data_IF_219224694339
#
_entry.id   IF_219224694339
#
_cell.length_a   1.000
_cell.length_b   1.000
_cell.length_c   1.000
_cell.angle_alpha   90.00
_cell.angle_beta   90.00
_cell.angle_gamma   90.00
#
_symmetry.space_group_name_H-M   'P 1'
#
loop_
_entity.id
_entity.type
_entity.pdbx_description
1 polymer ?
#
# COMPACT_ATOMS: atom_id res chain seq x y z
N UNK A 1 69.36 71.46 -26.58
CA UNK A 1 69.02 71.88 -25.27
C UNK A 1 67.32 72.11 -25.57
N UNK A 2 66.95 71.27 -25.10
CA UNK A 2 65.20 71.08 -24.44
C UNK A 2 63.84 70.50 -26.16
N UNK A 3 63.21 69.88 -26.25
CA UNK A 3 62.64 68.69 -25.17
C UNK A 3 61.45 67.98 -25.70
N UNK A 4 61.66 66.61 -25.26
CA UNK A 4 61.17 65.51 -25.33
C UNK A 4 59.85 65.59 -25.34
N UNK A 5 58.77 65.26 -26.05
CA UNK A 5 57.26 65.38 -26.02
C UNK A 5 56.74 63.68 -25.51
N UNK A 6 56.58 63.63 -24.24
CA UNK A 6 56.33 62.15 -23.90
C UNK A 6 54.89 61.84 -24.30
N UNK A 7 54.47 60.66 -25.00
CA UNK A 7 53.09 60.02 -25.30
C UNK A 7 52.33 59.97 -24.10
N UNK A 8 51.17 60.35 -23.27
CA UNK A 8 50.75 59.89 -21.95
C UNK A 8 49.96 58.46 -22.32
N UNK A 9 50.61 57.48 -21.21
CA UNK A 9 49.37 56.42 -21.20
C UNK A 9 48.25 56.14 -20.80
N UNK A 10 46.95 55.44 -21.59
CA UNK A 10 45.84 55.52 -21.09
C UNK A 10 45.86 54.97 -19.58
N UNK A 11 45.05 55.68 -18.50
CA UNK A 11 45.44 54.72 -17.54
C UNK A 11 44.19 53.41 -17.60
N UNK A 12 44.77 52.36 -17.75
CA UNK A 12 44.05 50.83 -17.04
C UNK A 12 43.15 51.25 -16.01
N UNK A 13 41.90 51.36 -16.02
CA UNK A 13 41.25 51.86 -14.90
C UNK A 13 40.97 49.80 -14.07
N UNK A 14 41.64 49.68 -12.87
CA UNK A 14 41.87 48.61 -12.10
C UNK A 14 40.29 48.45 -11.65
N UNK A 15 39.80 47.32 -12.03
CA UNK A 15 38.44 47.23 -11.09
C UNK A 15 38.80 47.29 -10.03
N UNK A 16 38.33 47.64 -8.80
CA UNK A 16 38.24 47.92 -7.70
C UNK A 16 37.32 46.41 -6.87
N UNK A 17 38.59 45.80 -6.83
CA UNK A 17 37.77 44.46 -6.12
C UNK A 17 36.90 44.59 -5.02
N UNK A 18 35.63 44.74 -4.75
CA UNK A 18 34.59 45.16 -4.09
C UNK A 18 34.48 43.80 -3.34
N UNK A 19 34.81 44.26 -1.90
CA UNK A 19 34.64 43.36 -0.17
C UNK A 19 33.06 42.28 -0.41
N UNK A 20 33.19 41.31 -0.63
CA UNK A 20 32.47 40.40 -0.26
C UNK A 20 32.41 40.87 1.36
N UNK A 21 30.81 41.43 1.49
CA UNK A 21 30.10 41.71 2.75
C UNK A 21 30.06 40.90 4.16
N UNK A 22 31.20 41.44 4.98
CA UNK A 22 31.44 40.31 6.05
C UNK A 22 29.88 40.22 6.67
N UNK A 23 28.67 40.53 5.78
CA UNK A 23 27.66 39.29 6.45
C UNK A 23 27.25 38.07 5.30
N UNK A 24 28.15 38.04 4.88
CA UNK A 24 27.92 36.82 3.93
C UNK A 24 28.41 35.38 4.48
N UNK A 25 29.50 35.38 5.39
CA UNK A 25 29.64 34.58 6.27
C UNK A 25 28.85 34.14 7.18
N UNK A 26 28.50 34.64 8.23
CA UNK A 26 27.14 34.38 9.25
C UNK A 26 26.07 34.19 8.53
N UNK A 27 25.33 34.63 7.62
CA UNK A 27 24.69 34.05 6.64
C UNK A 27 24.62 32.83 6.24
N UNK A 28 26.13 32.28 5.56
CA UNK A 28 26.12 31.19 5.22
C UNK A 28 25.94 30.52 6.07
N UNK A 29 26.66 30.64 7.25
CA UNK A 29 26.40 30.04 8.29
C UNK A 29 25.56 29.51 9.20
N UNK A 30 24.35 30.27 9.38
CA UNK A 30 23.22 30.11 9.17
C UNK A 30 21.85 29.62 8.60
N UNK A 31 22.53 30.19 7.57
CA UNK A 31 21.77 28.98 6.30
C UNK A 31 22.64 27.77 6.31
N UNK A 32 23.58 27.18 6.70
CA UNK A 32 23.73 25.83 7.06
C UNK A 32 23.32 25.23 8.25
N UNK A 33 22.98 25.95 9.24
CA UNK A 33 22.57 26.00 10.54
C UNK A 33 20.96 25.31 10.55
N UNK A 34 20.26 26.16 9.61
CA UNK A 34 19.18 26.29 9.54
C UNK A 34 19.06 24.84 8.32
N UNK A 35 19.48 24.87 7.29
CA UNK A 35 19.48 23.92 6.55
C UNK A 35 20.02 22.38 6.96
N UNK A 36 20.56 22.18 8.23
CA UNK A 36 21.14 21.11 9.35
C UNK A 36 19.81 20.72 9.93
N UNK A 37 19.39 21.67 10.51
CA UNK A 37 17.96 21.62 11.45
C UNK A 37 16.74 21.56 10.28
N UNK A 38 16.63 21.49 9.39
CA UNK A 38 15.67 21.28 8.60
C UNK A 38 15.54 20.42 7.63
N UNK A 39 16.94 19.65 7.51
CA UNK A 39 16.87 18.37 6.90
C UNK A 39 17.62 17.10 8.13
N UNK A 40 17.67 17.52 9.28
CA UNK A 40 17.66 16.57 10.70
C UNK A 40 16.15 15.34 10.20
N UNK A 41 15.03 16.03 9.88
CA UNK A 41 13.86 15.74 10.33
C UNK A 41 13.23 14.29 9.63
N UNK A 42 13.78 14.55 8.05
CA UNK A 42 13.35 13.21 6.94
C UNK A 42 14.05 12.52 7.21
N UNK A 43 15.74 12.09 8.04
CA UNK A 43 16.62 11.32 7.31
C UNK A 43 16.89 10.20 8.85
N UNK A 44 16.34 10.89 10.20
CA UNK A 44 16.01 9.82 11.56
C UNK A 44 15.08 9.41 12.15
N UNK A 45 15.16 8.11 12.07
CA UNK A 45 13.44 7.66 13.09
C UNK A 45 13.97 7.42 13.95
N UNK A 46 14.85 7.22 14.51
CA UNK A 46 15.31 7.00 16.29
C UNK A 46 16.63 7.79 16.25
N UNK A 47 16.92 7.40 17.87
CA UNK A 47 17.75 8.06 18.29
C UNK A 47 18.34 6.93 19.31
N UNK A 48 18.94 6.28 19.50
CA UNK A 48 19.61 5.77 21.22
C UNK A 48 21.38 5.97 21.75
N UNK A 49 20.80 6.61 22.56
CA UNK A 49 22.23 6.98 23.57
C UNK A 49 23.23 7.81 22.16
N UNK A 50 22.89 8.51 21.51
CA UNK A 50 23.05 9.51 20.46
C UNK A 50 23.78 9.25 19.19
N UNK A 51 23.24 7.72 19.29
CA UNK A 51 23.64 7.10 17.96
C UNK A 51 22.43 7.22 17.26
N UNK A 52 22.31 7.45 16.37
CA UNK A 52 20.97 7.82 14.85
C UNK A 52 20.60 6.44 14.25
N UNK A 53 19.53 5.91 14.26
CA UNK A 53 19.14 4.81 13.23
C UNK A 53 18.38 5.23 11.93
N UNK A 54 18.73 5.67 10.64
CA UNK A 54 18.93 6.11 9.65
C UNK A 54 17.37 5.58 9.06
N UNK A 55 16.28 6.58 8.50
CA UNK A 55 15.13 6.17 7.67
C UNK A 55 15.98 5.31 6.77
N UNK A 56 16.57 5.23 6.08
CA UNK A 56 17.53 4.48 4.99
C UNK A 56 17.80 3.34 5.72
N UNK A 57 18.36 3.27 6.64
CA UNK A 57 18.39 1.43 7.25
C UNK A 57 17.11 0.86 7.76
N UNK A 58 16.34 1.62 8.26
CA UNK A 58 15.12 1.38 8.99
C UNK A 58 14.35 0.45 7.32
N UNK A 59 14.23 1.18 6.80
CA UNK A 59 13.35 0.99 5.25
C UNK A 59 14.05 -0.15 4.41
N UNK A 60 14.90 -0.16 4.68
CA UNK A 60 16.01 -1.53 3.82
C UNK A 60 15.98 -2.49 4.96
N UNK A 61 16.02 -2.57 5.87
CA UNK A 61 15.39 -3.99 7.08
C UNK A 61 13.83 -4.24 6.58
N UNK A 62 13.31 -3.07 6.72
CA UNK A 62 11.37 -3.74 6.49
C UNK A 62 11.78 -4.04 4.79
N UNK A 63 12.17 -3.98 3.86
CA UNK A 63 12.35 -4.10 2.40
C UNK A 63 12.91 -5.63 2.43
N UNK A 64 13.84 -6.19 3.49
CA UNK A 64 14.37 -7.45 3.67
C UNK A 64 13.67 -8.50 4.41
N UNK A 65 12.71 -7.99 5.49
CA UNK A 65 12.10 -8.62 5.93
C UNK A 65 10.70 -8.65 5.03
N UNK A 66 9.73 -8.12 5.03
CA UNK A 66 8.67 -8.02 4.17
C UNK A 66 8.95 -7.75 2.62
N UNK A 67 9.51 -6.75 2.24
CA UNK A 67 9.39 -5.83 1.22
C UNK A 67 8.87 -7.03 -0.03
N UNK A 68 9.43 -8.27 -0.82
CA UNK A 68 8.98 -9.29 -1.41
C UNK A 68 7.26 -9.35 -1.07
N UNK A 69 7.08 -9.45 0.09
CA UNK A 69 5.42 -9.58 0.42
C UNK A 69 4.55 -8.84 0.30
N UNK A 70 4.99 -7.91 0.36
CA UNK A 70 4.34 -6.28 0.37
C UNK A 70 4.55 -6.21 -1.17
N UNK A 71 5.64 -6.00 -1.73
CA UNK A 71 5.51 -5.98 -3.38
C UNK A 71 4.93 -6.80 -4.49
N UNK A 72 4.21 -8.20 -4.28
CA UNK A 72 3.92 -8.78 -4.99
C UNK A 72 2.02 -9.19 -4.04
N UNK A 73 2.07 -8.59 -2.98
CA UNK A 73 0.43 -7.96 -2.42
C UNK A 73 0.12 -6.61 -2.91
N UNK A 74 1.35 -5.43 -3.60
CA UNK A 74 0.81 -4.48 -4.63
C UNK A 74 0.73 -4.52 -6.12
N UNK A 75 1.41 -5.42 -6.44
CA UNK A 75 1.33 -6.20 -7.98
C UNK A 75 0.00 -6.42 -7.69
N UNK A 76 -0.50 -7.34 -7.09
CA UNK A 76 -1.63 -8.37 -7.24
C UNK A 76 -2.88 -7.47 -7.01
N UNK A 77 -2.93 -5.93 -6.02
CA UNK A 77 -3.77 -5.18 -6.12
C UNK A 77 -3.88 -4.59 -7.48
N UNK A 78 -3.01 -4.05 -7.66
CA UNK A 78 -2.69 -3.59 -9.52
C UNK A 78 -3.16 -4.06 -10.22
N UNK A 79 -2.84 -5.52 -10.46
CA UNK A 79 -3.55 -6.01 -11.43
C UNK A 79 -4.87 -6.10 -11.71
N UNK A 80 -5.51 -6.05 -10.32
CA UNK A 80 -6.89 -6.33 -10.34
C UNK A 80 -7.60 -5.22 -10.44
N UNK A 81 -7.12 -4.14 -9.97
CA UNK A 81 -7.88 -2.92 -10.53
C UNK A 81 -7.81 -2.38 -12.05
N UNK A 82 -6.51 -3.01 -12.55
CA UNK A 82 -6.47 -2.91 -14.16
C UNK A 82 -7.64 -4.04 -14.85
N UNK A 83 -7.73 -5.27 -14.63
CA UNK A 83 -8.56 -5.87 -14.78
C UNK A 83 -10.31 -5.30 -14.48
N UNK A 84 -10.16 -5.07 -13.38
CA UNK A 84 -11.57 -4.44 -13.34
C UNK A 84 -11.73 -3.22 -13.80
N UNK A 85 -10.79 -2.26 -14.52
CA UNK A 85 -11.17 -1.24 -15.45
C UNK A 85 -11.11 -1.86 -16.63
N UNK A 86 -10.46 -2.49 -17.27
CA UNK A 86 -10.51 -3.34 -18.71
C UNK A 86 -12.27 -3.90 -18.84
N UNK A 87 -12.70 -4.51 -18.07
CA UNK A 87 -13.60 -5.04 -17.89
C UNK A 87 -15.21 -3.80 -17.42
N UNK A 88 -14.66 -2.87 -17.22
CA UNK A 88 -15.77 -1.74 -17.02
C UNK A 88 -16.68 -2.22 -15.87
N UNK A 89 -16.08 -2.94 -14.64
CA UNK A 89 -16.53 -2.86 -13.26
C UNK A 89 -16.26 -2.02 -12.37
N UNK A 90 -16.74 -1.70 -11.25
CA UNK A 90 -16.72 -0.13 -10.51
C UNK A 90 -17.22 -0.96 -9.07
N UNK A 91 -17.01 -0.17 -8.24
CA UNK A 91 -17.64 -0.51 -7.05
C UNK A 91 -18.26 1.05 -6.50
N UNK A 92 -19.43 1.25 -5.80
CA UNK A 92 -19.49 2.23 -5.67
C UNK A 92 -19.74 2.37 -4.05
N UNK A 93 -19.39 3.94 -3.90
CA UNK A 93 -19.01 4.42 -2.26
C UNK A 93 -20.42 3.55 -1.13
N UNK A 94 -21.67 3.77 -2.04
CA UNK A 94 -22.78 2.90 -1.11
C UNK A 94 -22.51 1.24 -0.91
N UNK A 95 -21.56 0.60 -1.96
CA UNK A 95 -21.41 -1.00 -1.88
C UNK A 95 -20.44 -1.11 -0.65
N UNK A 96 -19.17 -0.09 -0.40
CA UNK A 96 -18.42 0.10 0.28
C UNK A 96 -19.55 0.01 1.57
N UNK A 97 -19.94 0.92 1.61
CA UNK A 97 -20.82 1.28 3.16
C UNK A 97 -21.80 0.27 3.92
N UNK A 98 -21.99 -0.31 2.61
CA UNK A 98 -23.52 -1.56 3.32
C UNK A 98 -22.49 -2.71 3.63
N UNK A 99 -21.56 -2.82 3.08
CA UNK A 99 -20.36 -3.57 3.38
C UNK A 99 -19.88 -3.42 4.71
N UNK A 100 -19.06 -2.31 5.43
CA UNK A 100 -19.21 -1.87 6.16
C UNK A 100 -19.98 -1.92 7.13
N UNK A 101 -20.92 -1.47 7.29
CA UNK A 101 -21.95 -1.56 7.99
C UNK A 101 -22.71 -3.09 8.35
N UNK A 102 -22.20 -3.65 7.62
CA UNK A 102 -22.78 -5.66 7.57
C UNK A 102 -21.33 -6.01 8.89
N UNK A 103 -20.11 -5.57 8.42
CA UNK A 103 -18.75 -5.82 9.55
C UNK A 103 -19.17 -5.23 10.52
N UNK A 104 -19.55 -3.60 10.89
CA UNK A 104 -19.69 -3.02 12.26
C UNK A 104 -21.08 -3.82 13.31
N UNK A 105 -22.29 -3.83 12.37
CA UNK A 105 -23.34 -5.04 12.66
C UNK A 105 -22.69 -6.58 13.49
N UNK A 106 -21.54 -7.12 12.72
CA UNK A 106 -21.22 -8.25 13.50
C UNK A 106 -20.41 -8.38 14.43
N UNK A 107 -19.53 -6.87 14.38
CA UNK A 107 -18.32 -6.28 15.36
C UNK A 107 -19.14 -6.30 16.58
N UNK A 108 -20.21 -5.64 16.55
CA UNK A 108 -21.62 -4.68 17.73
C UNK A 108 -22.34 -6.03 18.21
N UNK A 109 -22.74 -7.25 17.50
CA UNK A 109 -23.24 -8.04 17.67
C UNK A 109 -22.61 -8.87 18.83
N UNK A 110 -20.85 -9.08 18.92
CA UNK A 110 -19.93 -9.88 19.23
C UNK A 110 -19.76 -8.51 20.86
N UNK A 111 -20.15 -7.66 20.89
CA UNK A 111 -20.01 -7.08 21.58
C UNK A 111 -18.62 -5.70 21.87
N UNK A 112 -18.09 -5.88 20.84
CA UNK A 112 -16.95 -5.19 20.09
C UNK A 112 -17.16 -3.61 19.77
N UNK A 113 -16.17 -3.03 19.42
CA UNK A 113 -16.46 -1.55 18.38
C UNK A 113 -15.32 -1.80 17.13
N UNK A 114 -15.82 -1.68 16.01
CA UNK A 114 -15.13 -1.82 14.69
C UNK A 114 -13.90 -0.85 14.51
N UNK A 115 -14.23 0.52 14.89
CA UNK A 115 -12.97 1.20 15.42
C UNK A 115 -11.91 0.62 16.46
N UNK A 116 -11.84 0.27 17.34
CA UNK A 116 -11.30 -0.34 18.32
C UNK A 116 -10.78 -1.70 18.06
N UNK A 117 -11.35 -2.43 16.91
CA UNK A 117 -10.74 -3.83 16.56
C UNK A 117 -9.48 -3.54 15.50
N UNK A 118 -9.51 -2.49 14.04
CA UNK A 118 -8.86 -1.32 13.64
C UNK A 118 -7.89 -0.65 14.34
N UNK A 119 -7.97 -0.04 15.61
CA UNK A 119 -6.91 0.51 16.06
C UNK A 119 -5.74 -0.83 16.30
N UNK A 120 -6.14 -1.56 17.40
CA UNK A 120 -5.17 -2.88 17.31
C UNK A 120 -4.36 -3.22 16.59
N UNK A 121 -4.93 -3.49 15.45
CA UNK A 121 -4.52 -3.87 14.01
C UNK A 121 -3.71 -2.91 13.28
N UNK A 122 -3.67 -1.71 13.86
CA UNK A 122 -2.71 -0.48 13.41
C UNK A 122 -3.50 -0.06 12.20
N UNK A 123 -4.84 -0.36 11.87
CA UNK A 123 -5.54 0.28 10.55
C UNK A 123 -6.48 1.35 11.13
N UNK A 124 -6.62 1.96 9.72
CA UNK A 124 -7.66 2.96 9.71
C UNK A 124 -8.88 2.53 8.76
N UNK A 125 -9.68 3.33 8.97
CA UNK A 125 -11.35 3.06 8.31
C UNK A 125 -10.83 2.88 6.51
N UNK A 126 -10.21 4.03 6.11
CA UNK A 126 -9.36 4.08 4.76
C UNK A 126 -8.95 2.70 4.55
N UNK A 127 -7.88 1.83 4.86
CA UNK A 127 -7.40 0.94 5.16
C UNK A 127 -8.50 -0.19 4.92
N UNK A 128 -9.17 -0.35 5.83
CA UNK A 128 -10.61 -1.15 5.27
C UNK A 128 -11.31 -0.81 4.09
N UNK A 129 -11.87 -0.02 4.06
CA UNK A 129 -11.94 0.59 3.01
C UNK A 129 -11.34 0.23 1.21
N UNK A 130 -10.69 0.01 1.48
CA UNK A 130 -9.38 0.30 0.58
C UNK A 130 -9.40 -1.65 0.55
N UNK A 131 -9.38 -2.48 1.42
CA UNK A 131 -9.58 -4.13 1.26
C UNK A 131 -10.88 -4.38 1.01
N UNK A 132 -11.77 -3.77 1.34
CA UNK A 132 -13.43 -3.99 0.86
C UNK A 132 -13.43 -3.97 -0.25
N UNK A 133 -13.07 -2.76 -1.10
CA UNK A 133 -13.29 -2.31 -2.05
C UNK A 133 -12.85 -3.02 -3.31
N UNK A 134 -11.54 -3.81 -2.66
CA UNK A 134 -10.45 -4.75 -3.70
C UNK A 134 -11.33 -6.25 -3.51
N UNK A 135 -11.78 -6.62 -2.42
CA UNK A 135 -12.89 -7.99 -2.22
C UNK A 135 -14.14 -7.94 -3.23
N UNK A 136 -14.48 -6.66 -3.37
CA UNK A 136 -15.87 -6.43 -3.91
C UNK A 136 -15.25 -6.30 -5.43
N UNK A 137 -14.40 -5.79 -6.07
CA UNK A 137 -14.06 -6.40 -7.38
C UNK A 137 -13.38 -7.11 -7.82
N UNK A 138 -12.79 -8.12 -6.64
CA UNK A 138 -12.66 -9.47 -7.40
C UNK A 138 -13.69 -10.28 -7.35
N UNK A 139 -14.80 -10.18 -6.12
CA UNK A 139 -16.00 -11.24 -6.38
C UNK A 139 -16.85 -10.42 -7.47
N UNK A 140 -16.88 -9.35 -7.82
CA UNK A 140 -17.70 -8.73 -9.07
C UNK A 140 -16.79 -9.17 -11.20
N UNK A 141 -15.65 -9.21 -10.47
CA UNK A 141 -14.65 -9.91 -12.07
C UNK A 141 -15.15 -11.49 -11.73
N UNK A 142 -14.70 -12.27 -10.59
CA UNK A 142 -15.41 -13.78 -10.88
C UNK A 142 -16.69 -14.28 -11.27
N UNK A 143 -17.96 -13.09 -10.86
CA UNK A 143 -18.93 -13.14 -10.63
C UNK A 143 -19.81 -14.06 -9.87
N UNK A 144 -21.10 -14.78 -10.37
CA UNK A 144 -21.54 -15.63 -9.41
C UNK A 144 -20.86 -17.38 -9.88
N UNK A 145 -21.24 -18.07 -9.08
CA UNK A 145 -20.48 -19.28 -8.42
C UNK A 145 -21.75 -20.51 -8.08
N UNK A 146 -22.43 -21.10 -8.93
CA UNK A 146 -23.57 -21.91 -8.23
C UNK A 146 -22.74 -23.13 -8.14
N UNK A 147 -23.23 -23.53 -6.82
CA UNK A 147 -22.90 -24.85 -6.72
C UNK A 147 -24.75 -25.54 -7.11
N UNK A 148 -24.10 -26.58 -7.73
CA UNK A 148 -25.54 -27.81 -7.76
C UNK A 148 -25.49 -28.72 -6.60
N UNK A 149 -26.99 -29.23 -6.94
CA UNK A 149 -27.08 -29.85 -5.37
C UNK A 149 -26.88 -31.63 -5.80
N UNK A 150 -26.23 -31.65 -6.66
CA UNK A 150 -25.04 -32.81 -7.17
C UNK A 150 -23.56 -32.87 -6.26
N UNK A 151 -23.37 -32.00 -6.20
CA UNK A 151 -21.86 -31.05 -5.50
C UNK A 151 -22.32 -31.63 -4.07
N UNK A 152 -23.15 -31.24 -3.26
CA UNK A 152 -23.80 -30.83 -2.51
C UNK A 152 -24.01 -31.87 -1.45
N UNK A 153 -24.26 -33.02 -2.59
CA UNK A 153 -25.21 -34.58 -2.15
C UNK A 153 -23.28 -34.68 -2.08
N UNK A 154 -23.06 -34.83 -3.06
CA UNK A 154 -21.60 -35.86 -2.91
C UNK A 154 -20.34 -35.63 -1.70
N UNK A 155 -20.77 -34.29 -1.47
CA UNK A 155 -19.77 -33.49 -0.38
C UNK A 155 -20.36 -33.93 1.13
N UNK A 156 -21.68 -34.09 0.97
CA UNK A 156 -22.13 -35.35 2.10
C UNK A 156 -21.89 -36.02 2.05
N UNK A 157 -21.79 -37.05 1.21
CA UNK A 157 -21.44 -38.70 0.66
C UNK A 157 -20.09 -38.59 1.47
N UNK A 158 -18.86 -38.00 0.55
CA UNK A 158 -17.68 -37.79 1.17
C UNK A 158 -17.32 -37.42 2.63
N UNK A 159 -18.16 -36.97 3.63
CA UNK A 159 -17.88 -36.30 4.48
C UNK A 159 -18.60 -36.71 5.20
N UNK A 160 -19.31 -37.81 5.39
CA UNK A 160 -20.65 -38.31 6.52
C UNK A 160 -19.77 -38.22 7.88
N UNK A 161 -18.93 -38.61 8.25
CA UNK A 161 -18.71 -38.81 9.39
C UNK A 161 -17.98 -37.72 10.44
N UNK A 162 -18.00 -36.58 9.47
CA UNK A 162 -17.72 -35.18 9.91
C UNK A 162 -19.02 -34.11 10.26
N UNK A 163 -20.12 -34.73 9.66
CA UNK A 163 -21.19 -33.59 9.79
C UNK A 163 -21.86 -34.20 11.02
N UNK A 164 -22.65 -32.38 11.30
CA UNK A 164 -22.97 -32.62 12.94
C UNK A 164 -24.47 -33.51 12.77
N UNK A 165 -24.23 -34.76 13.77
CA UNK A 165 -25.46 -35.35 13.59
C UNK A 165 -27.21 -34.94 14.02
N UNK A 166 -27.05 -33.51 14.67
CA UNK A 166 -28.60 -33.12 15.37
C UNK A 166 -28.53 -31.59 14.17
N UNK A 167 -28.72 -31.64 12.97
CA UNK A 167 -28.58 -30.74 12.15
C UNK A 167 -30.26 -30.93 11.02
N UNK A 168 -31.19 -29.84 11.41
CA UNK A 168 -32.11 -30.48 9.91
C UNK A 168 -31.44 -30.39 8.67
N UNK A 169 -31.90 -31.84 8.06
CA UNK A 169 -31.35 -31.71 6.90
C UNK A 169 -31.39 -30.81 5.64
N UNK A 170 -32.51 -29.89 5.83
CA UNK A 170 -32.55 -28.63 5.16
C UNK A 170 -31.46 -27.65 5.45
N UNK A 171 -31.36 -27.69 6.25
CA UNK A 171 -30.06 -26.32 7.17
C UNK A 171 -28.84 -26.52 6.90
N UNK A 172 -28.20 -28.03 7.24
CA UNK A 172 -27.53 -28.47 6.52
C UNK A 172 -26.91 -28.19 5.16
N UNK A 173 -27.96 -29.19 4.46
CA UNK A 173 -27.55 -28.59 2.82
C UNK A 173 -27.53 -27.39 3.00
N UNK A 174 -27.86 -26.47 3.10
CA UNK A 174 -28.11 -25.18 2.70
C UNK A 174 -26.88 -24.40 3.50
N UNK A 175 -25.95 -24.68 4.49
CA UNK A 175 -24.78 -24.77 5.38
C UNK A 175 -23.69 -24.87 4.56
N UNK A 176 -23.60 -26.55 3.86
CA UNK A 176 -22.57 -27.14 2.90
C UNK A 176 -22.69 -26.05 1.31
N UNK A 177 -23.54 -25.79 1.22
CA UNK A 177 -24.12 -25.46 -0.43
C UNK A 177 -22.96 -24.17 -0.16
N UNK A 178 -23.48 -22.94 1.07
CA UNK A 178 -22.65 -21.53 1.05
C UNK A 178 -21.35 -22.21 1.29
N UNK A 179 -20.94 -22.91 2.46
CA UNK A 179 -19.23 -23.43 2.16
C UNK A 179 -18.81 -23.58 0.53
N UNK A 180 -19.76 -24.68 -0.09
CA UNK A 180 -19.08 -25.17 -0.97
C UNK A 180 -18.75 -23.83 -2.65
N UNK A 181 -19.90 -23.03 -2.59
CA UNK A 181 -20.11 -21.67 -2.95
C UNK A 181 -19.14 -20.57 -2.52
N UNK A 182 -18.09 -20.64 -1.27
CA UNK A 182 -17.17 -19.70 -0.64
C UNK A 182 -15.97 -20.34 -0.74
N UNK A 183 -15.57 -21.61 -1.17
CA UNK A 183 -14.41 -22.53 -1.47
C UNK A 183 -14.37 -22.18 -3.36
N UNK A 184 -15.47 -22.45 -3.83
CA UNK A 184 -15.31 -22.53 -5.40
C UNK A 184 -14.89 -21.03 -5.53
N UNK A 185 -15.05 -19.84 -5.05
CA UNK A 185 -15.42 -18.72 -5.23
C UNK A 185 -13.69 -18.45 -4.55
N UNK A 186 -13.01 -18.74 -3.47
CA UNK A 186 -11.92 -18.46 -3.54
C UNK A 186 -10.87 -19.25 -4.65
N UNK A 187 -11.46 -20.26 -4.83
CA UNK A 187 -10.22 -20.91 -6.22
C UNK A 187 -10.15 -20.13 -7.19
N UNK A 188 -11.48 -19.94 -7.45
CA UNK A 188 -11.59 -18.48 -8.51
C UNK A 188 -11.21 -17.58 -8.88
N UNK A 189 -10.71 -17.00 -7.33
CA UNK A 189 -9.96 -15.81 -7.11
C UNK A 189 -8.40 -16.03 -6.84
N UNK A 190 -8.22 -16.82 -6.63
CA UNK A 190 -6.69 -17.41 -7.22
C UNK A 190 -6.38 -17.74 -8.15
N UNK A 191 -7.49 -18.62 -8.86
CA UNK A 191 -7.19 -18.72 -10.56
C UNK A 191 -6.93 -17.34 -11.54
N UNK A 192 -7.77 -16.60 -11.09
CA UNK A 192 -8.10 -15.30 -11.53
C UNK A 192 -6.51 -14.51 -11.23
N UNK A 193 -5.88 -14.19 -9.81
CA UNK A 193 -4.56 -13.62 -9.68
C UNK A 193 -3.66 -14.51 -10.53
N UNK A 194 -3.50 -15.62 -10.16
CA UNK A 194 -2.53 -16.32 -10.97
C UNK A 194 -2.55 -16.27 -12.48
N UNK A 195 -3.63 -16.11 -13.10
CA UNK A 195 -3.66 -15.64 -14.85
C UNK A 195 -3.15 -14.55 -15.00
N UNK A 196 -3.47 -13.53 -14.38
CA UNK A 196 -3.27 -11.89 -14.70
C UNK A 196 -2.27 -11.76 -14.03
N UNK A 197 -1.66 -12.64 -12.80
CA UNK A 197 -0.01 -12.49 -13.30
C UNK A 197 0.93 -13.16 -13.87
N UNK A 198 0.42 -14.16 -14.34
CA UNK A 198 0.78 -14.76 -15.48
C UNK A 198 0.67 -14.09 -17.16
N UNK A 199 -0.17 -13.15 -17.15
CA UNK A 199 -0.25 -12.31 -19.00
C UNK A 199 0.18 -11.14 -18.36
N UNK A 200 0.54 -10.86 -17.27
CA UNK A 200 1.08 -9.53 -17.28
C UNK A 200 2.55 -9.11 -17.08
N UNK A 201 3.05 -7.95 -17.93
CA UNK A 201 3.99 -7.74 -17.99
C UNK A 201 5.20 -7.00 -16.90
N UNK A 202 5.49 -7.54 -15.79
CA UNK A 202 5.79 -6.76 -14.70
C UNK A 202 7.34 -6.38 -14.87
N UNK A 203 8.10 -5.20 -14.99
CA UNK A 203 9.11 -4.80 -14.91
C UNK A 203 9.64 -4.43 -13.44
N UNK A 204 10.31 -5.21 -12.63
CA UNK A 204 10.81 -4.97 -11.57
C UNK A 204 12.04 -4.38 -11.29
N UNK A 205 11.97 -3.01 -10.42
CA UNK A 205 13.26 -2.02 -11.00
C UNK A 205 14.30 -2.62 -9.43
N UNK A 206 13.77 -3.48 -8.84
CA UNK A 206 14.50 -3.12 -7.23
C UNK A 206 14.33 -5.04 -7.39
N UNK A 207 15.51 -5.85 -6.82
CA UNK A 207 15.65 -7.38 -6.48
C UNK A 207 15.65 -6.89 -4.48
N UNK A 208 14.66 -7.83 -4.50
CA UNK A 208 14.05 -8.09 -3.06
C UNK A 208 14.20 -9.46 -2.60
#
# INVERSE_FOLDING_TARGET
MATRKTKKPTPISVAKKSGVSKLIFPAIIVATIILTLVFKGPFTVATVNGKSISRAQFARELEKRDGKTVLDALVTEQLILQEASKKKISVSDKEINDEIAKIEKSVSDQGQSLDSLLTQQNMSRNDLKGQIKLQLLLKKIVGNVPVSDTEVDKYIEENKDSLPEETNPEDLRSQIKLQLEQQKLNEKIQNLVAELQKNAKIDYTIKL
#
